data_IF_984102150332
#
_entry.id   IF_984102150332
#
_cell.length_a   1.000
_cell.length_b   1.000
_cell.length_c   1.000
_cell.angle_alpha   90.00
_cell.angle_beta   90.00
_cell.angle_gamma   90.00
#
_symmetry.space_group_name_H-M   'P 1'
#
loop_
_entity.id
_entity.type
_entity.pdbx_description
1 polymer ?
#
# COMPACT_ATOMS: atom_id res chain seq x y z
N UNK A 1 26.75 35.74 20.20
CA UNK A 1 26.75 34.40 18.90
C UNK A 1 25.21 33.32 19.60
N UNK A 2 24.34 33.76 18.69
CA UNK A 2 23.36 32.91 18.90
C UNK A 2 23.10 31.76 17.99
N UNK A 3 24.22 30.62 18.71
CA UNK A 3 23.54 29.39 17.81
C UNK A 3 23.15 28.74 17.56
N UNK A 4 22.39 29.26 16.65
CA UNK A 4 20.87 28.43 16.29
C UNK A 4 21.62 26.62 16.12
N UNK A 5 21.57 25.85 16.87
CA UNK A 5 21.10 24.77 16.83
C UNK A 5 20.00 24.63 15.50
N UNK A 6 20.49 24.72 14.51
CA UNK A 6 19.57 24.17 13.52
C UNK A 6 19.24 22.57 13.41
N UNK A 7 17.98 22.47 13.94
CA UNK A 7 17.43 21.07 13.62
C UNK A 7 17.13 20.60 11.78
N UNK A 8 18.52 20.28 11.31
CA UNK A 8 18.43 19.56 10.10
C UNK A 8 17.21 19.08 9.57
N UNK A 9 16.70 19.61 8.90
CA UNK A 9 15.58 18.94 8.14
C UNK A 9 16.24 17.73 7.03
N UNK A 10 15.39 16.79 7.18
CA UNK A 10 15.86 15.47 5.93
C UNK A 10 14.89 15.13 5.04
N UNK A 11 15.31 14.45 3.93
CA UNK A 11 14.51 13.99 2.69
C UNK A 11 14.81 12.25 3.28
N UNK A 12 13.60 11.90 3.39
CA UNK A 12 13.40 10.08 3.37
C UNK A 12 12.99 9.57 2.27
N UNK A 13 12.96 8.54 1.83
CA UNK A 13 12.30 7.84 0.81
C UNK A 13 11.96 6.70 1.98
N UNK A 14 10.25 6.44 2.15
CA UNK A 14 10.08 5.52 3.26
C UNK A 14 9.66 4.47 2.77
N UNK A 15 10.11 3.97 1.21
CA UNK A 15 9.53 2.84 0.81
C UNK A 15 10.39 2.58 -0.32
N UNK A 16 11.15 1.22 -0.56
CA UNK A 16 11.90 1.19 -1.28
C UNK A 16 12.40 -0.93 -0.93
N UNK A 17 12.53 -1.43 -2.02
CA UNK A 17 12.57 -2.79 -2.27
C UNK A 17 14.16 -3.45 -2.29
N UNK A 18 14.38 -4.11 -2.19
CA UNK A 18 15.64 -4.61 -2.54
C UNK A 18 16.09 -6.14 -2.99
N UNK A 19 16.86 -6.17 -3.15
CA UNK A 19 16.89 -8.35 -3.51
C UNK A 19 16.70 -9.05 -2.20
N UNK A 20 16.24 -8.19 -1.03
CA UNK A 20 15.73 -8.96 0.40
C UNK A 20 14.27 -8.90 0.24
N UNK A 21 13.78 -8.25 -0.84
CA UNK A 21 12.41 -8.37 -0.84
C UNK A 21 12.32 -9.41 -1.93
N UNK A 22 10.98 -10.41 -2.01
CA UNK A 22 10.48 -11.56 -2.86
C UNK A 22 10.53 -10.88 -4.19
N UNK A 23 9.83 -9.56 -4.28
CA UNK A 23 9.30 -8.62 -5.41
C UNK A 23 10.63 -7.71 -5.89
N UNK A 24 11.65 -7.47 -4.95
CA UNK A 24 12.43 -6.71 -5.28
C UNK A 24 14.01 -7.33 -6.10
N UNK A 25 14.69 -6.73 -7.37
CA UNK A 25 15.59 -7.10 -7.44
C UNK A 25 17.13 -6.63 -7.27
N UNK A 26 17.07 -4.84 -7.21
CA UNK A 26 17.78 -4.08 -7.14
C UNK A 26 18.72 -4.60 -5.78
N UNK A 27 20.29 -4.14 -5.87
CA UNK A 27 21.16 -4.15 -5.10
C UNK A 27 21.20 -3.02 -3.99
N UNK A 28 21.01 -3.54 -2.83
CA UNK A 28 21.24 -2.47 -1.74
C UNK A 28 21.88 -1.31 -1.42
N UNK A 29 22.83 -1.26 -2.05
CA UNK A 29 24.32 -0.84 -2.32
C UNK A 29 24.12 0.38 -3.24
N UNK A 30 23.14 -0.27 -4.81
CA UNK A 30 23.33 0.53 -5.96
C UNK A 30 22.39 1.74 -5.61
N UNK A 31 20.94 1.65 -4.58
CA UNK A 31 20.30 2.11 -3.97
C UNK A 31 20.49 3.20 -3.12
N UNK A 32 21.44 2.53 -2.13
CA UNK A 32 22.11 3.52 -0.98
C UNK A 32 22.76 4.94 -2.22
N UNK A 33 23.43 4.76 -2.95
CA UNK A 33 24.39 5.05 -4.11
C UNK A 33 23.54 6.21 -4.66
N UNK A 34 22.63 5.53 -5.40
CA UNK A 34 21.57 6.35 -6.12
C UNK A 34 20.84 7.25 -5.19
N UNK A 35 20.36 7.11 -3.97
CA UNK A 35 19.78 7.93 -2.94
C UNK A 35 20.43 9.36 -2.50
N UNK A 36 22.01 8.94 -2.62
CA UNK A 36 22.89 10.18 -2.68
C UNK A 36 23.26 10.49 -3.55
N UNK A 37 22.97 10.09 -4.74
CA UNK A 37 23.02 11.25 -5.88
C UNK A 37 21.82 12.29 -6.32
N UNK A 38 20.39 11.65 -5.75
CA UNK A 38 19.61 12.56 -6.06
C UNK A 38 19.42 13.27 -4.87
N UNK A 39 20.61 13.52 -3.67
CA UNK A 39 20.19 14.33 -2.57
C UNK A 39 18.80 13.90 -1.58
N UNK A 40 18.54 12.58 -1.92
CA UNK A 40 18.34 11.85 -0.79
C UNK A 40 19.41 12.07 0.73
N UNK A 41 19.01 12.15 2.25
CA UNK A 41 19.43 12.29 3.01
C UNK A 41 19.31 10.73 4.13
N UNK A 42 18.32 10.06 3.50
CA UNK A 42 18.17 8.62 3.94
C UNK A 42 16.68 8.04 2.94
N UNK A 43 17.33 6.52 3.76
CA UNK A 43 15.95 5.45 3.01
C UNK A 43 15.64 4.29 3.91
N UNK A 44 14.09 4.19 3.64
CA UNK A 44 14.05 2.63 4.20
C UNK A 44 13.35 1.47 3.79
N UNK A 45 14.35 0.85 3.85
CA UNK A 45 13.87 -0.97 3.26
C UNK A 45 12.51 -1.23 3.85
N UNK A 46 12.27 -1.98 3.11
CA UNK A 46 10.46 -1.56 3.02
C UNK A 46 10.12 -3.18 2.85
N UNK A 47 10.67 -4.17 2.87
CA UNK A 47 10.75 -5.51 2.09
C UNK A 47 10.05 -6.05 2.33
N UNK A 48 9.03 -7.09 1.49
CA UNK A 48 7.73 -7.66 1.81
C UNK A 48 8.18 -8.88 2.46
N UNK A 49 9.05 -9.35 2.99
CA UNK A 49 9.17 -10.68 3.62
C UNK A 49 10.04 -9.83 4.97
N UNK A 50 10.49 -10.55 6.65
CA UNK A 50 11.57 -11.01 7.64
C UNK A 50 12.88 -10.96 7.03
N UNK A 51 13.24 -10.29 7.34
CA UNK A 51 14.92 -10.64 7.33
C UNK A 51 16.21 -9.89 7.68
N UNK A 52 17.11 -10.66 8.43
CA UNK A 52 18.27 -10.34 9.07
C UNK A 52 19.28 -9.99 8.83
N UNK A 53 19.57 -9.20 7.73
CA UNK A 53 20.64 -8.33 6.86
C UNK A 53 20.33 -7.06 7.35
N UNK A 54 19.74 -6.71 8.60
CA UNK A 54 19.45 -5.28 8.45
C UNK A 54 20.57 -4.81 9.22
N UNK A 55 21.76 -5.25 9.80
CA UNK A 55 22.91 -4.66 10.16
C UNK A 55 23.86 -4.08 8.91
N UNK A 56 23.75 -5.31 8.27
CA UNK A 56 24.91 -5.04 6.76
C UNK A 56 24.29 -3.64 6.08
N UNK A 57 22.89 -3.71 6.24
CA UNK A 57 22.17 -2.12 5.45
C UNK A 57 22.44 -1.03 5.90
N UNK A 58 22.44 -1.24 7.60
CA UNK A 58 22.70 -0.04 8.10
C UNK A 58 23.99 0.34 8.22
N UNK A 59 24.99 -0.30 8.41
CA UNK A 59 26.61 -0.54 7.70
C UNK A 59 26.75 0.43 6.32
N UNK A 60 26.56 -0.41 5.68
CA UNK A 60 26.49 -0.08 4.10
C UNK A 60 26.25 1.72 4.21
N UNK A 61 25.15 2.12 4.38
CA UNK A 61 24.51 3.55 4.96
C UNK A 61 25.37 4.46 5.40
N UNK A 62 26.14 4.11 6.71
CA UNK A 62 27.04 5.05 7.24
C UNK A 62 28.55 4.73 6.19
N UNK A 63 28.86 3.80 5.33
CA UNK A 63 30.16 4.05 4.79
C UNK A 63 29.45 5.41 3.44
N UNK A 64 28.51 5.10 2.54
CA UNK A 64 27.84 5.96 1.76
C UNK A 64 27.42 7.56 2.15
N UNK A 65 27.21 7.76 3.60
CA UNK A 65 26.73 8.82 4.44
C UNK A 65 25.21 8.97 4.15
N UNK A 66 24.39 8.10 3.78
CA UNK A 66 22.98 7.89 4.03
C UNK A 66 22.42 7.26 4.83
N UNK A 67 21.53 8.39 5.65
CA UNK A 67 20.73 6.93 6.45
C UNK A 67 19.87 6.44 6.15
N UNK A 68 19.91 4.88 6.90
CA UNK A 68 19.36 3.59 6.59
C UNK A 68 18.44 3.02 7.64
N UNK A 69 17.22 2.90 7.46
CA UNK A 69 16.11 2.64 8.10
C UNK A 69 15.69 1.08 7.44
N UNK A 70 15.35 0.55 8.51
CA UNK A 70 14.29 -0.92 7.88
C UNK A 70 12.88 -1.31 8.57
N UNK A 71 11.66 -1.70 7.54
CA UNK A 71 10.32 -1.90 7.73
C UNK A 71 10.40 -2.98 7.27
N UNK A 72 8.96 -3.11 7.10
CA UNK A 72 8.18 -3.90 6.18
C UNK A 72 7.12 -3.32 5.11
N UNK A 73 6.91 -3.97 4.03
CA UNK A 73 5.74 -3.64 3.61
C UNK A 73 4.69 -5.32 3.54
N UNK A 74 3.51 -4.75 4.20
CA UNK A 74 2.78 -6.25 4.58
C UNK A 74 1.69 -6.22 3.88
N UNK A 75 1.19 -6.81 2.84
CA UNK A 75 -0.16 -7.71 2.33
C UNK A 75 -1.28 -8.02 3.47
N UNK A 76 -2.86 -7.42 3.58
CA UNK A 76 -3.31 -7.68 4.48
C UNK A 76 -4.44 -8.03 3.89
N UNK A 77 -6.13 -8.96 4.39
CA UNK A 77 -7.24 -9.02 3.73
C UNK A 77 -7.43 -7.54 4.01
N UNK A 78 -7.09 -6.37 4.14
CA UNK A 78 -7.93 -5.28 4.40
C UNK A 78 -6.32 -3.89 3.71
N UNK A 79 -5.94 -4.10 2.57
CA UNK A 79 -4.97 -3.75 2.32
C UNK A 79 -3.40 -3.43 2.62
N UNK A 80 -2.55 -2.69 2.25
CA UNK A 80 -0.94 -3.05 2.44
C UNK A 80 -0.78 -2.07 3.28
N UNK A 81 0.59 -2.56 4.13
CA UNK A 81 1.05 -1.03 4.75
C UNK A 81 2.69 -1.39 5.41
N UNK A 82 3.03 -0.32 5.61
CA UNK A 82 4.05 0.07 6.06
C UNK A 82 4.35 -0.40 6.62
N UNK A 83 5.50 -1.19 7.67
CA UNK A 83 5.79 -0.90 8.98
C UNK A 83 6.88 -0.87 9.83
N UNK A 84 6.89 0.25 10.66
CA UNK A 84 8.02 0.25 11.04
C UNK A 84 8.27 0.23 12.76
N UNK A 85 9.34 0.07 13.13
CA UNK A 85 9.50 -0.86 14.76
C UNK A 85 10.61 0.03 15.30
N UNK A 86 10.79 -0.01 16.47
CA UNK A 86 11.95 0.75 17.50
C UNK A 86 12.99 0.13 17.29
N UNK A 87 13.23 -0.95 17.44
CA UNK A 87 14.46 -2.04 17.25
C UNK A 87 14.10 -2.56 15.97
N UNK A 88 15.21 -2.11 15.01
CA UNK A 88 15.26 -2.87 13.81
C UNK A 88 15.24 -4.49 13.83
N UNK A 89 15.69 -4.94 15.00
CA UNK A 89 15.53 -6.45 14.98
C UNK A 89 14.47 -7.18 14.73
N UNK A 90 13.01 -6.39 15.36
CA UNK A 90 11.66 -6.46 14.88
C UNK A 90 11.47 -6.86 13.66
N UNK A 91 12.23 -6.42 12.68
CA UNK A 91 12.09 -7.08 10.75
C UNK A 91 12.40 -8.29 10.74
N UNK A 92 13.55 -9.07 12.25
CA UNK A 92 13.43 -10.63 11.70
C UNK A 92 12.52 -11.27 11.21
N UNK A 93 12.80 -12.59 10.95
CA UNK A 93 12.11 -13.83 10.85
C UNK A 93 11.42 -14.40 12.07
N UNK A 94 10.05 -14.06 12.61
CA UNK A 94 9.49 -14.34 14.26
C UNK A 94 9.86 -13.53 15.27
N UNK A 95 10.37 -12.48 14.79
CA UNK A 95 10.47 -11.51 15.68
C UNK A 95 9.37 -10.44 16.18
N UNK A 96 8.46 -9.96 14.82
CA UNK A 96 7.10 -9.40 15.11
C UNK A 96 5.92 -9.82 14.99
N UNK A 97 5.78 -11.43 13.93
CA UNK A 97 4.67 -11.57 13.95
C UNK A 97 5.11 -13.54 14.18
N UNK A 98 3.95 -14.00 14.75
CA UNK A 98 4.21 -15.79 14.42
C UNK A 98 3.22 -16.21 13.95
N UNK A 99 3.82 -15.89 12.68
CA UNK A 99 2.99 -17.05 11.19
C UNK A 99 3.84 -18.30 11.65
N UNK A 100 2.72 -19.61 11.67
CA UNK A 100 3.06 -20.82 11.65
C UNK A 100 2.81 -21.28 9.98
N UNK A 101 2.15 -19.80 8.96
CA UNK A 101 1.51 -20.08 7.99
C UNK A 101 3.21 -18.98 7.09
N UNK A 102 3.24 -20.18 6.25
CA UNK A 102 4.66 -20.18 5.28
C UNK A 102 3.90 -19.41 4.04
N UNK A 103 4.50 -18.48 3.35
CA UNK A 103 4.54 -17.68 2.29
C UNK A 103 3.42 -17.29 1.55
N UNK A 104 3.53 -15.72 0.42
CA UNK A 104 2.20 -15.18 0.10
C UNK A 104 1.10 -14.87 1.10
N UNK A 105 1.33 -15.14 1.86
CA UNK A 105 -0.11 -15.18 3.16
C UNK A 105 -0.28 -13.72 3.19
N UNK A 106 -1.81 -13.25 2.80
CA UNK A 106 -2.54 -12.73 3.22
C UNK A 106 -2.61 -12.65 4.58
N UNK A 107 -2.24 -11.77 5.38
CA UNK A 107 -2.58 -11.69 6.65
C UNK A 107 -3.76 -10.80 7.11
N UNK A 108 -4.66 -10.99 8.62
CA UNK A 108 -5.52 -10.28 9.35
C UNK A 108 -4.81 -8.85 9.59
N UNK A 109 -6.05 -8.08 8.96
CA UNK A 109 -5.37 -6.88 9.62
C UNK A 109 -5.80 -6.29 11.17
N UNK A 110 -6.63 -7.39 11.61
CA UNK A 110 -6.29 -7.20 12.96
C UNK A 110 -5.39 -7.56 14.18
N UNK A 111 -4.17 -8.68 13.64
CA UNK A 111 -4.25 -9.41 13.81
C UNK A 111 -2.46 -8.70 13.44
N UNK A 112 -2.05 -8.14 12.55
CA UNK A 112 -0.82 -7.15 11.85
C UNK A 112 -1.21 -6.10 13.03
N UNK A 113 -2.26 -5.51 13.33
CA UNK A 113 -2.43 -4.51 13.56
C UNK A 113 -2.10 -4.46 15.53
N UNK A 114 -2.20 -5.59 16.24
CA UNK A 114 -2.20 -6.33 17.26
C UNK A 114 -0.66 -6.12 17.80
N UNK A 115 -0.02 -7.14 16.86
CA UNK A 115 1.49 -7.21 16.60
C UNK A 115 2.12 -5.98 16.51
N UNK A 116 1.96 -5.09 15.90
CA UNK A 116 2.57 -3.65 15.54
C UNK A 116 2.40 -2.59 16.84
N UNK A 117 0.92 -2.75 18.17
CA UNK A 117 1.10 -2.15 18.63
C UNK A 117 1.62 -2.55 20.09
N UNK A 118 1.53 -4.25 19.84
CA UNK A 118 2.56 -4.83 20.94
C UNK A 118 3.77 -4.26 20.82
N UNK A 119 4.59 -4.44 19.69
CA UNK A 119 6.04 -3.75 19.65
C UNK A 119 6.36 -2.24 19.92
N UNK A 120 5.75 -1.18 19.97
CA UNK A 120 5.25 0.15 19.72
C UNK A 120 5.54 0.63 18.76
N UNK A 121 5.46 -0.25 17.31
CA UNK A 121 5.72 0.31 15.96
C UNK A 121 4.55 1.28 15.37
N UNK A 122 4.58 1.68 14.32
CA UNK A 122 3.90 2.41 13.30
C UNK A 122 3.60 1.77 12.33
N UNK A 123 2.45 2.05 11.50
CA UNK A 123 1.42 1.08 10.49
C UNK A 123 0.54 2.35 9.56
N UNK A 124 1.66 2.36 8.67
CA UNK A 124 1.50 3.51 7.83
C UNK A 124 0.13 2.55 5.93
N UNK A 125 -0.86 3.06 6.16
CA UNK A 125 -1.46 2.89 5.01
C UNK A 125 -0.56 2.91 3.80
N UNK A 126 -0.21 2.08 2.82
CA UNK A 126 0.54 1.98 1.75
C UNK A 126 -0.43 2.16 0.61
N UNK A 127 -0.31 3.05 -0.69
CA UNK A 127 -1.04 2.76 -1.46
C UNK A 127 -2.54 2.61 -1.37
N UNK A 128 -3.66 3.35 -0.61
CA UNK A 128 -4.44 2.84 0.13
C UNK A 128 -6.20 2.58 -0.99
N UNK A 129 -5.56 3.42 -2.26
CA UNK A 129 -6.89 3.81 -3.31
C UNK A 129 -6.28 2.73 -4.68
N UNK A 130 -4.96 2.17 -4.83
CA UNK A 130 -4.40 1.32 -5.70
C UNK A 130 -5.48 0.05 -6.23
N UNK A 131 -6.44 0.18 -6.57
CA UNK A 131 -7.12 -1.20 -6.74
C UNK A 131 -6.66 -2.24 -7.94
N UNK A 132 -5.56 -1.99 -7.91
CA UNK A 132 -4.39 -3.26 -8.47
C UNK A 132 -3.77 -4.09 -7.80
N UNK A 133 -4.30 -3.79 -6.30
CA UNK A 133 -3.42 -4.77 -5.25
C UNK A 133 -4.72 -5.52 -4.60
N UNK A 134 -4.61 -6.45 -4.12
CA UNK A 134 -5.60 -7.76 -3.33
C UNK A 134 -5.86 -7.00 -2.42
N UNK A 135 -7.33 -7.30 -1.80
CA UNK A 135 -8.28 -6.65 -0.61
C UNK A 135 -7.86 -4.71 -1.12
N UNK A 136 -7.80 -4.30 -1.78
CA UNK A 136 -7.36 -2.63 -1.42
C UNK A 136 -8.41 -2.25 -0.29
N UNK A 137 -7.59 -1.27 0.10
CA UNK A 137 -7.81 -1.02 1.46
C UNK A 137 -9.32 0.59 1.15
N UNK A 138 -9.72 1.50 -0.04
CA UNK A 138 -9.99 2.37 0.04
C UNK A 138 -10.86 2.76 1.12
N UNK A 139 -12.42 3.36 0.86
CA UNK A 139 -12.80 4.00 2.57
C UNK A 139 -12.97 2.93 3.29
N UNK A 140 -12.60 1.61 3.38
CA UNK A 140 -12.32 0.98 4.90
C UNK A 140 -11.18 1.97 5.85
N UNK A 141 -10.64 2.51 5.21
CA UNK A 141 -9.59 3.62 6.39
C UNK A 141 -10.60 4.36 7.14
N UNK A 142 -11.70 5.05 7.01
CA UNK A 142 -12.35 5.50 7.54
C UNK A 142 -12.89 4.88 8.78
N UNK A 143 -12.65 3.40 8.44
CA UNK A 143 -13.57 2.81 9.61
C UNK A 143 -12.54 1.97 11.09
N UNK A 144 -11.26 2.32 10.37
CA UNK A 144 -10.06 1.13 11.00
C UNK A 144 -9.12 1.54 12.14
N UNK A 145 -8.89 1.60 12.74
CA UNK A 145 -7.89 2.11 14.11
C UNK A 145 -6.87 1.46 13.89
N UNK A 146 -5.74 2.24 14.61
CA UNK A 146 -4.41 1.81 15.04
C UNK A 146 -3.67 2.10 13.27
N UNK A 147 -3.89 2.61 12.63
CA UNK A 147 -3.07 3.42 11.28
C UNK A 147 -2.60 4.99 11.94
N UNK A 148 -1.87 5.56 11.28
CA UNK A 148 -0.86 6.27 12.36
C UNK A 148 -0.32 7.11 11.17
N UNK A 149 -0.43 6.24 9.94
CA UNK A 149 -0.40 7.20 8.78
C UNK A 149 -0.63 7.24 7.27
N UNK A 150 -0.64 7.93 6.25
CA UNK A 150 -1.12 7.36 4.79
C UNK A 150 0.44 7.82 3.87
N UNK A 151 0.54 6.76 2.82
CA UNK A 151 1.14 7.20 2.42
C UNK A 151 0.82 7.81 0.99
N UNK A 152 0.76 9.04 0.90
CA UNK A 152 -0.33 10.02 0.01
C UNK A 152 0.45 10.53 -1.39
N UNK A 153 1.56 9.77 -1.31
CA UNK A 153 2.23 10.09 -2.69
C UNK A 153 3.30 9.10 -2.70
N UNK A 154 2.79 8.16 -3.81
CA UNK A 154 3.51 6.69 -4.06
C UNK A 154 4.09 6.97 -5.44
N UNK A 155 5.49 6.61 -5.69
CA UNK A 155 5.42 6.90 -6.88
C UNK A 155 5.25 5.63 -8.31
N UNK A 156 5.00 4.62 -7.75
CA UNK A 156 4.52 3.97 -8.32
C UNK A 156 2.68 4.07 -8.84
N UNK A 157 2.04 4.72 -8.07
CA UNK A 157 0.58 5.28 -8.20
C UNK A 157 0.22 6.54 -9.09
N UNK A 158 -0.35 6.51 -9.98
CA UNK A 158 -1.07 7.89 -10.96
C UNK A 158 -1.56 9.27 -9.70
N UNK A 159 -0.98 10.19 -10.38
CA UNK A 159 -2.03 11.53 -9.69
C UNK A 159 -3.47 10.79 -8.90
N UNK A 160 -4.50 10.52 -9.67
CA UNK A 160 -5.77 10.55 -8.88
C UNK A 160 -5.59 9.71 -7.53
N UNK A 161 -5.19 8.41 -8.05
CA UNK A 161 -4.94 7.54 -6.61
C UNK A 161 -4.31 8.18 -5.34
N UNK A 162 -3.28 8.98 -5.40
CA UNK A 162 -2.59 9.67 -4.59
C UNK A 162 -3.08 10.61 -3.75
N UNK A 163 -4.31 11.59 -4.76
CA UNK A 163 -5.16 12.65 -4.06
C UNK A 163 -6.17 12.07 -3.70
N UNK A 164 -7.04 11.00 -4.22
CA UNK A 164 -7.74 10.41 -2.97
C UNK A 164 -7.23 9.89 -1.63
N UNK A 165 -5.64 9.27 -1.72
CA UNK A 165 -5.11 9.13 -0.33
C UNK A 165 -4.77 11.06 0.51
N UNK A 166 -4.28 11.83 -0.61
CA UNK A 166 -4.38 12.74 0.03
C UNK A 166 -5.42 13.63 0.71
N UNK A 167 -6.63 13.51 0.00
CA UNK A 167 -8.26 14.02 1.08
C UNK A 167 -8.55 12.92 2.19
N UNK A 168 -8.34 12.00 1.68
CA UNK A 168 -8.77 11.04 3.26
C UNK A 168 -7.30 10.87 4.42
N UNK A 169 -6.27 11.01 4.31
CA UNK A 169 -5.30 11.68 5.15
C UNK A 169 -6.07 13.28 5.91
N UNK A 170 -6.30 14.03 4.81
CA UNK A 170 -6.25 15.45 5.34
C UNK A 170 -7.76 14.80 6.36
N UNK A 171 -8.78 14.38 6.06
CA UNK A 171 -10.19 14.01 6.84
C UNK A 171 -9.95 13.27 8.38
N UNK A 172 -9.28 12.41 8.13
CA UNK A 172 -8.29 11.82 9.37
C UNK A 172 -7.04 12.10 10.00
N UNK A 173 -6.55 13.40 9.77
CA UNK A 173 -5.62 13.80 10.72
C UNK A 173 -4.21 12.91 10.48
N UNK A 174 -4.25 12.46 9.85
CA UNK A 174 -3.09 11.65 9.99
C UNK A 174 -2.18 11.96 9.39
N UNK A 175 -0.46 11.26 9.91
CA UNK A 175 0.52 11.82 9.42
C UNK A 175 0.77 11.39 7.49
N UNK A 176 0.75 12.49 6.53
CA UNK A 176 1.00 12.34 5.54
C UNK A 176 2.43 12.22 4.88
N UNK A 177 2.75 11.23 4.21
CA UNK A 177 4.06 10.52 3.91
C UNK A 177 4.25 9.79 2.69
N UNK A 178 4.90 9.89 1.68
CA UNK A 178 5.38 9.91 0.59
C UNK A 178 6.96 8.89 0.56
N UNK A 179 6.87 7.72 -0.43
CA UNK A 179 7.52 7.04 -0.93
C UNK A 179 8.02 6.74 -2.10
N UNK A 180 9.09 6.65 -2.67
CA UNK A 180 9.60 6.50 -4.53
C UNK A 180 7.99 4.82 -4.89
N UNK A 181 8.54 3.96 -3.62
CA UNK A 181 8.69 2.63 -4.08
C UNK A 181 9.01 1.93 -5.12
N UNK A 182 10.41 1.85 -4.83
CA UNK A 182 11.64 1.46 -5.60
C UNK A 182 11.55 0.00 -5.54
N UNK A 183 11.61 -0.64 -6.46
CA UNK A 183 11.22 -1.87 -6.89
C UNK A 183 12.57 -2.62 -7.51
N UNK A 184 12.17 -2.56 -8.80
CA UNK A 184 12.47 -3.54 -10.13
C UNK A 184 13.62 -2.22 -11.01
N UNK A 185 13.32 -0.85 -10.54
CA UNK A 185 14.09 0.13 -11.12
C UNK A 185 14.73 1.49 -10.40
N UNK A 186 15.69 1.96 -10.34
CA UNK A 186 16.67 2.82 -9.65
C UNK A 186 15.60 4.37 -10.21
N UNK A 187 14.77 4.19 -11.46
CA UNK A 187 14.60 5.90 -12.20
C UNK A 187 13.66 6.27 -11.10
N UNK A 188 13.04 5.62 -10.39
CA UNK A 188 11.46 6.04 -9.21
C UNK A 188 12.86 6.50 -8.27
N UNK A 189 13.42 6.40 -6.99
CA UNK A 189 14.01 6.70 -6.35
C UNK A 189 14.77 8.32 -6.57
N UNK A 190 13.99 9.07 -5.58
CA UNK A 190 14.07 10.29 -5.78
C UNK A 190 13.63 11.43 -6.38
N UNK A 191 12.27 10.61 -6.83
CA UNK A 191 11.12 11.20 -7.22
C UNK A 191 9.98 11.50 -6.55
N UNK A 192 10.22 11.10 -5.22
CA UNK A 192 9.05 11.19 -4.49
C UNK A 192 9.89 10.93 -2.94
N UNK A 193 10.01 11.76 -1.38
CA UNK A 193 10.24 11.36 -0.22
C UNK A 193 9.20 12.02 0.64
N UNK A 194 9.77 11.78 1.87
CA UNK A 194 9.18 12.73 2.98
C UNK A 194 10.27 13.41 4.03
N UNK A 195 9.70 14.44 4.00
CA UNK A 195 10.82 15.49 4.80
C UNK A 195 10.05 15.06 5.83
N UNK A 196 11.27 15.48 6.81
CA UNK A 196 11.57 15.57 8.02
C UNK A 196 11.50 16.82 8.66
N UNK A 197 10.87 17.34 9.45
CA UNK A 197 11.11 18.54 10.18
C UNK A 197 12.35 18.66 11.37
N UNK A 198 12.75 17.57 11.87
CA UNK A 198 13.95 17.23 12.77
C UNK A 198 14.88 16.32 12.12
N UNK A 199 15.89 16.14 13.23
CA UNK A 199 16.91 14.72 13.27
C UNK A 199 16.38 13.46 13.14
N UNK A 200 16.77 12.71 12.28
CA UNK A 200 16.36 11.26 12.47
C UNK A 200 17.22 10.62 12.73
N UNK A 201 17.79 10.13 14.02
CA UNK A 201 19.34 9.58 14.13
C UNK A 201 18.67 7.51 14.35
N UNK A 202 17.53 7.20 14.36
CA UNK A 202 17.28 6.16 14.77
C UNK A 202 15.92 5.44 14.24
N UNK A 203 15.71 4.25 14.36
CA UNK A 203 14.33 3.94 13.69
C UNK A 203 13.30 4.36 15.24
N UNK A 204 13.42 4.68 16.43
CA UNK A 204 12.68 5.37 17.40
C UNK A 204 12.67 6.88 17.41
N UNK A 205 13.46 7.69 16.70
CA UNK A 205 12.86 8.86 16.13
C UNK A 205 12.17 8.73 15.01
N UNK A 206 12.67 7.66 13.82
CA UNK A 206 11.71 8.14 13.08
C UNK A 206 10.18 7.36 13.72
N UNK A 207 9.89 6.95 13.88
CA UNK A 207 8.24 6.21 15.12
C UNK A 207 7.82 7.54 15.52
N UNK A 208 8.78 8.00 16.20
CA UNK A 208 8.38 8.92 17.01
C UNK A 208 7.61 10.25 16.03
N UNK A 209 8.19 10.90 14.87
CA UNK A 209 7.81 11.58 14.33
C UNK A 209 6.91 11.31 13.43
N UNK A 210 6.84 9.95 13.06
CA UNK A 210 5.52 9.43 12.12
C UNK A 210 4.30 9.60 13.43
N UNK A 211 4.50 9.21 14.86
CA UNK A 211 3.71 9.24 15.80
C UNK A 211 3.43 10.66 15.15
N UNK A 212 4.00 11.65 15.70
CA UNK A 212 3.49 13.30 15.73
C UNK A 212 2.77 13.39 14.33
N UNK A 213 3.12 13.19 13.46
CA UNK A 213 2.66 13.96 12.21
C UNK A 213 3.08 15.01 11.67
N UNK A 214 4.37 15.15 12.29
CA UNK A 214 5.30 16.35 11.82
C UNK A 214 6.34 16.14 10.76
N UNK A 215 5.43 15.60 9.38
CA UNK A 215 6.13 14.79 8.54
C UNK A 215 5.41 15.16 7.07
N UNK A 216 6.05 15.48 6.04
CA UNK A 216 5.47 16.20 5.25
C UNK A 216 6.17 15.34 3.75
N UNK A 217 4.38 14.71 3.00
CA UNK A 217 5.21 14.28 1.28
C UNK A 217 5.81 15.29 0.80
N UNK A 218 6.46 15.45 -0.12
CA UNK A 218 7.23 15.74 -1.08
C UNK A 218 7.40 14.76 -2.61
N UNK A 219 6.78 15.67 -3.78
CA UNK A 219 7.19 14.94 -4.97
C UNK A 219 8.97 16.00 -5.69
N UNK A 220 9.79 15.47 -6.17
CA UNK A 220 10.95 15.65 -6.10
C UNK A 220 11.11 16.35 -7.72
N UNK A 221 10.74 17.10 -8.74
CA UNK A 221 11.55 17.35 -10.21
C UNK A 221 11.97 18.25 -10.47
N UNK A 222 12.39 17.81 -11.55
CA UNK A 222 13.07 19.17 -12.10
C UNK A 222 12.51 20.08 -12.19
N UNK A 223 13.06 21.20 -12.13
CA UNK A 223 12.30 22.96 -11.87
C UNK A 223 11.67 23.20 -13.18
N UNK A 224 10.54 23.18 -13.25
CA UNK A 224 9.60 23.77 -14.51
C UNK A 224 10.57 24.54 -15.19
N UNK A 225 11.13 24.34 -16.44
CA UNK A 225 11.51 25.37 -17.63
C UNK A 225 10.15 25.86 -17.93
N UNK A 226 10.12 27.31 -17.04
CA UNK A 226 8.95 27.75 -17.59
C UNK A 226 9.04 28.11 -19.52
N UNK A 227 8.19 27.91 -20.10
CA UNK A 227 8.56 27.91 -21.64
C UNK A 227 7.87 29.57 -21.64
N UNK A 228 8.63 30.27 -22.39
CA UNK A 228 8.00 32.01 -22.99
C UNK A 228 7.49 31.92 -23.81
N UNK A 229 5.77 32.35 -23.89
CA UNK A 229 5.24 32.31 -24.79
C UNK A 229 5.50 32.87 -25.76
N UNK A 230 6.64 33.53 -25.99
CA UNK A 230 7.29 34.26 -27.41
C UNK A 230 7.55 33.65 -28.81
N UNK A 231 7.54 32.60 -28.42
CA UNK A 231 7.47 31.73 -29.79
C UNK A 231 6.48 31.41 -30.74
N UNK A 232 5.37 31.46 -30.04
CA UNK A 232 4.08 31.30 -30.90
C UNK A 232 3.99 32.69 -32.19
N UNK A 233 5.03 32.88 -33.23
CA UNK A 233 5.51 33.91 -34.07
C UNK A 233 6.23 34.12 -34.72
N UNK A 234 6.41 32.64 -35.36
CA UNK A 234 6.84 32.77 -36.72
C UNK A 234 6.69 31.77 -37.81
N UNK A 235 5.09 31.39 -37.98
CA UNK A 235 4.28 30.46 -39.11
C UNK A 235 4.26 31.05 -40.03
N UNK A 236 5.29 31.41 -40.82
CA UNK A 236 5.33 31.89 -42.48
C UNK A 236 4.24 31.15 -43.43
N UNK A 237 3.65 31.94 -43.95
CA UNK A 237 2.71 32.03 -45.07
C UNK A 237 3.36 31.01 -46.16
N UNK A 238 3.00 29.73 -46.14
CA UNK A 238 3.37 29.21 -47.38
C UNK A 238 1.90 28.22 -48.14
N UNK A 239 1.33 28.90 -48.72
CA UNK A 239 0.26 28.19 -49.71
C UNK A 239 1.30 27.83 -50.83
N UNK A 240 0.43 26.45 -51.23
CA UNK A 240 0.90 26.16 -52.51
C UNK A 240 1.64 25.48 -53.52
N UNK A 241 1.47 24.44 -53.34
CA UNK A 241 1.83 24.04 -54.99
C UNK A 241 1.46 22.63 -55.10
N UNK A 242 0.11 22.08 -55.87
CA UNK A 242 -0.38 20.74 -56.42
C UNK A 242 0.51 20.36 -57.54
N UNK A 243 1.36 19.27 -57.36
CA UNK A 243 1.95 18.48 -58.26
C UNK A 243 1.04 17.08 -58.40
N UNK A 244 0.14 17.12 -59.52
CA UNK A 244 -0.54 15.63 -59.86
C UNK A 244 0.59 14.71 -59.74
N UNK A 245 -0.21 13.03 -59.48
CA UNK A 245 0.20 11.81 -60.27
C UNK A 245 -0.19 10.80 -59.86
N UNK A 246 -0.62 10.10 -60.89
CA UNK A 246 -1.31 8.79 -60.51
C UNK A 246 -3.18 8.38 -61.09
N UNK A 247 -3.28 8.47 -61.97
CA UNK A 247 -3.64 7.66 -63.07
C UNK A 247 -5.37 6.45 -63.11
N UNK A 248 -5.59 6.35 -63.59
CA UNK A 248 -7.13 6.21 -64.14
C UNK A 248 -6.74 4.57 -63.84
N UNK A 249 -7.90 4.19 -63.92
CA UNK A 249 -8.66 3.13 -64.51
C UNK A 249 -10.48 2.88 -64.17
N UNK A 250 -11.18 3.93 -64.39
CA UNK A 250 -12.41 3.26 -65.37
C UNK A 250 -13.08 1.80 -65.08
N UNK A 251 -14.69 1.94 -65.16
CA UNK A 251 -15.63 1.21 -65.79
C UNK A 251 -16.38 0.28 -64.76
N UNK A 252 -17.73 0.42 -64.11
CA UNK A 252 -19.03 0.89 -64.68
C UNK A 252 -20.55 0.35 -63.77
N UNK A 253 -20.96 1.52 -63.75
CA UNK A 253 -22.55 1.24 -64.19
C UNK A 253 -23.07 -0.11 -64.40
N UNK A 254 -24.55 -0.51 -64.34
CA UNK A 254 -25.74 0.53 -63.69
C UNK A 254 -26.56 -0.47 -62.91
N UNK A 255 -27.55 0.21 -61.95
CA UNK A 255 -28.69 -0.06 -61.95
C UNK A 255 -29.59 -0.89 -61.40
N UNK A 256 -30.53 -0.89 -60.47
CA UNK A 256 -32.17 -1.16 -60.10
C UNK A 256 -32.74 -2.48 -60.04
N UNK A 257 -33.51 -2.15 -58.76
CA UNK A 257 -34.63 -2.37 -58.90
C UNK A 257 -35.52 -4.07 -58.18
N UNK A 258 -36.14 -4.07 -57.34
CA UNK A 258 -37.45 -5.19 -57.33
C UNK A 258 -37.38 -5.43 -55.91
N UNK A 259 -38.26 -5.13 -55.06
CA UNK A 259 -40.00 -5.94 -55.31
C UNK A 259 -39.70 -7.45 -54.49
N UNK A 260 -40.22 -7.68 -53.64
CA UNK A 260 -41.82 -7.67 -52.78
C UNK A 260 -42.04 -9.27 -51.86
N UNK A 261 -42.80 -9.26 -51.17
CA UNK A 261 -43.53 -10.39 -50.63
C UNK A 261 -43.28 -10.69 -49.12
N UNK A 262 -43.71 -10.39 -48.00
CA UNK A 262 -44.93 -11.51 -47.35
C UNK A 262 -44.52 -12.91 -46.84
N UNK A 263 -44.70 -13.12 -46.05
CA UNK A 263 -46.07 -13.08 -44.88
C UNK A 263 -45.98 -13.99 -44.04
N UNK A 264 -46.53 -13.37 -42.69
CA UNK A 264 -47.62 -14.29 -41.65
C UNK A 264 -46.45 -15.20 -41.13
N UNK A 265 -46.83 -15.96 -39.49
CA UNK A 265 -47.84 -15.86 -39.37
C UNK A 265 -47.57 -16.05 -37.08
N UNK A 266 -48.83 -15.68 -36.54
CA UNK A 266 -48.99 -16.41 -35.58
C UNK A 266 -48.35 -16.41 -33.99
N UNK A 267 -48.35 -16.26 -33.04
CA UNK A 267 -49.63 -15.88 -32.08
C UNK A 267 -49.68 -16.74 -31.26
N UNK A 268 -49.49 -16.55 -29.95
CA UNK A 268 -50.65 -16.65 -28.55
C UNK A 268 -50.01 -16.34 -27.85
N UNK A 269 -51.21 -15.17 -26.96
CA UNK A 269 -51.36 -15.71 -25.64
C UNK A 269 -51.95 -16.20 -24.49
N UNK A 270 -51.61 -16.40 -23.47
CA UNK A 270 -52.26 -16.87 -22.45
C UNK A 270 -51.59 -17.00 -20.81
N UNK A 271 -51.45 -16.06 -19.90
CA UNK A 271 -52.17 -15.48 -19.48
C UNK A 271 -52.34 -16.47 -17.64
N UNK A 272 -51.94 -15.82 -16.59
CA UNK A 272 -52.29 -15.75 -15.44
C UNK A 272 -51.90 -17.48 -14.22
N UNK A 273 -51.59 -16.43 -13.38
CA UNK A 273 -51.55 -17.12 -12.41
C UNK A 273 -50.97 -16.66 -10.68
N UNK A 274 -51.50 -15.67 -10.26
CA UNK A 274 -51.36 -15.22 -8.98
C UNK A 274 -52.65 -16.36 -8.17
N UNK A 275 -52.00 -17.24 -6.82
CA UNK A 275 -52.52 -17.17 -5.27
C UNK A 275 -51.35 -17.64 -4.82
N UNK A 276 -51.88 -16.62 -3.25
CA UNK A 276 -51.69 -17.24 -1.93
C UNK A 276 -52.03 -18.38 -1.79
N UNK A 277 -51.11 -18.99 -0.55
CA UNK A 277 -51.92 -19.66 -0.27
C UNK A 277 -50.82 -19.88 1.71
N UNK A 278 -51.72 -19.56 3.24
CA UNK A 278 -51.30 -19.63 4.02
C UNK A 278 -51.58 -20.96 5.09
N UNK A 279 -51.11 -21.44 5.95
CA UNK A 279 -51.43 -22.02 6.88
C UNK A 279 -51.44 -23.41 7.04
N UNK A 280 -51.08 -24.64 8.18
CA UNK A 280 -50.73 -24.27 9.44
C UNK A 280 -50.40 -25.50 10.32
N UNK A 281 -49.65 -25.24 10.81
CA UNK A 281 -49.85 -25.88 12.62
C UNK A 281 -49.62 -27.16 13.15
N UNK A 282 -49.41 -27.61 14.16
CA UNK A 282 -49.67 -28.62 15.18
C UNK A 282 -48.69 -30.16 14.89
N UNK A 283 -47.71 -30.28 15.96
CA UNK A 283 -48.19 -30.14 17.25
C UNK A 283 -46.86 -31.23 18.20
N UNK A 284 -46.62 -30.49 19.14
CA UNK A 284 -46.20 -31.60 20.54
C UNK A 284 -45.31 -32.41 20.61
N UNK A 285 -43.76 -32.38 21.41
CA UNK A 285 -44.05 -32.69 22.92
C UNK A 285 -43.42 -34.01 23.13
N UNK A 286 -42.65 -34.11 24.34
CA UNK A 286 -42.29 -33.83 25.91
C UNK A 286 -41.10 -34.27 26.10
N UNK A 287 -40.72 -33.59 26.70
CA UNK A 287 -40.00 -34.14 28.75
C UNK A 287 -39.68 -35.13 28.81
N UNK A 288 -38.24 -35.41 29.28
CA UNK A 288 -37.87 -35.77 30.53
C UNK A 288 -36.11 -35.89 31.28
N UNK A 289 -36.88 -35.29 32.65
CA UNK A 289 -35.87 -35.02 33.23
C UNK A 289 -35.36 -36.38 33.84
N UNK A 290 -34.00 -36.36 34.56
CA UNK A 290 -33.57 -36.83 35.65
C UNK A 290 -31.98 -36.33 35.68
N UNK A 291 -31.27 -35.83 36.63
CA UNK A 291 -31.39 -35.80 37.78
C UNK A 291 -30.39 -37.05 38.35
N UNK A 292 -29.27 -36.78 38.94
CA UNK A 292 -28.49 -37.77 39.91
C UNK A 292 -26.79 -36.68 40.39
N UNK A 293 -27.28 -36.39 42.01
CA UNK A 293 -26.19 -35.99 42.50
C UNK A 293 -25.33 -37.49 43.08
N UNK A 294 -23.87 -37.12 43.60
CA UNK A 294 -23.13 -37.20 44.69
C UNK A 294 -21.89 -36.05 44.45
N UNK A 295 -21.82 -35.61 45.59
CA UNK A 295 -21.21 -35.67 46.98
C UNK A 295 -20.12 -36.51 46.92
N UNK A 296 -19.49 -37.32 47.74
CA UNK A 296 -18.55 -35.81 48.42
C UNK A 296 -16.77 -37.23 48.36
N UNK A 297 -15.69 -36.22 48.61
CA UNK A 297 -14.68 -36.91 49.64
C UNK A 297 -13.70 -36.23 50.11
N UNK A 298 -13.07 -35.86 51.28
CA UNK A 298 -12.08 -35.26 51.19
C UNK A 298 -10.64 -36.25 51.79
N UNK A 299 -9.47 -35.59 51.53
CA UNK A 299 -8.76 -35.67 52.56
C UNK A 299 -7.18 -36.13 52.22
N UNK A 300 -5.92 -36.01 52.49
CA UNK A 300 -4.71 -36.24 53.04
C UNK A 300 -3.49 -35.67 52.00
N UNK A 301 -3.34 -34.61 53.07
CA UNK A 301 -1.63 -34.26 53.27
C UNK A 301 -0.50 -35.28 52.96
N UNK A 302 0.78 -34.35 52.92
CA UNK A 302 2.42 -34.83 53.52
C UNK A 302 3.03 -35.47 53.00
N UNK A 303 4.12 -34.95 52.07
CA UNK A 303 4.92 -34.38 52.56
C UNK A 303 6.42 -34.83 52.31
N UNK A 304 7.42 -33.57 52.52
CA UNK A 304 8.89 -34.05 51.72
C UNK A 304 9.57 -33.65 50.89
N UNK A 305 10.58 -33.13 50.82
CA UNK A 305 11.79 -32.55 51.48
C UNK A 305 12.88 -33.44 50.88
N UNK A 306 13.68 -33.12 50.39
CA UNK A 306 15.43 -33.29 50.27
C UNK A 306 15.61 -32.73 49.02
N UNK A 307 16.59 -31.82 48.51
CA UNK A 307 18.17 -31.71 49.23
C UNK A 307 19.19 -32.25 48.89
N UNK A 308 20.17 -31.60 47.83
CA UNK A 308 21.40 -31.46 47.32
C UNK A 308 21.52 -32.86 46.47
N UNK A 309 22.29 -32.87 45.19
CA UNK A 309 23.58 -31.56 44.85
C UNK A 309 23.82 -31.08 43.37
#
# INVERSE_FOLDING_TARGET
MVFATRNRVLLIDLHVHSHHSISGVLEPEEIILRAKQVGLDGVCFTENQPFSEWKELKELGKVHDVAVFVGLEVSTDCGHYLLFFPDPKQVEPGAWFDSEEGEETTLLFDKVRAAVERLGGVMIASRPYDLRIPHPLGDRIFSLKGIHGIEVRNGRCNTLVNDFALEACFHLRFAAVGGSHTLDTLTKLGTVATLFGETIADEAALINALKEGNVWPVEISETPVLRNNRDMGDRGDRRGRDDRRGRDDRRGRDDRRGRDDRRDSRGRDDRRGRRDSRGRDDRRGRDDRRDSRSRDDRGGRRGGNSRRR
#
